data_IF_146796257787
#
_entry.id   IF_146796257787
#
_cell.length_a   1.000
_cell.length_b   1.000
_cell.length_c   1.000
_cell.angle_alpha   90.00
_cell.angle_beta   90.00
_cell.angle_gamma   90.00
#
_symmetry.space_group_name_H-M   'P 1'
#
loop_
_entity.id
_entity.type
_entity.pdbx_description
1 polymer ?
#
# COMPACT_ATOMS: atom_id res chain seq x y z
N UNK A 1 20.08 -8.92 19.79
CA UNK A 1 20.25 -10.28 18.69
C UNK A 1 19.50 -11.25 18.80
N UNK A 2 18.57 -11.63 18.31
CA UNK A 2 17.66 -12.70 18.81
C UNK A 2 16.76 -12.61 19.88
N UNK A 3 15.56 -12.23 19.47
CA UNK A 3 14.31 -12.74 20.29
C UNK A 3 12.71 -12.09 20.00
N UNK A 4 12.23 -11.99 19.28
CA UNK A 4 10.69 -11.54 19.13
C UNK A 4 10.08 -12.51 17.52
N UNK A 5 10.06 -13.37 17.49
CA UNK A 5 9.55 -14.15 16.79
C UNK A 5 8.76 -15.41 17.24
N UNK A 6 8.16 -15.10 18.83
CA UNK A 6 8.27 -16.59 19.74
C UNK A 6 6.63 -16.45 19.91
N UNK A 7 6.05 -15.01 19.91
CA UNK A 7 4.60 -14.64 20.18
C UNK A 7 3.18 -15.18 20.19
N UNK A 8 3.66 -15.74 18.79
CA UNK A 8 2.42 -16.38 17.38
C UNK A 8 1.82 -17.97 17.49
N UNK A 9 2.86 -18.48 18.26
CA UNK A 9 3.21 -20.01 17.96
C UNK A 9 2.33 -20.92 19.09
N UNK A 10 1.39 -20.56 19.71
CA UNK A 10 1.24 -21.06 21.08
C UNK A 10 -0.23 -21.56 20.84
N UNK A 11 -1.14 -21.45 19.67
CA UNK A 11 -1.89 -22.55 19.88
C UNK A 11 -2.54 -23.70 18.76
N UNK A 12 -1.47 -23.99 18.22
CA UNK A 12 -1.59 -24.67 16.94
C UNK A 12 -0.44 -26.22 17.45
N UNK A 13 -0.88 -27.07 18.41
CA UNK A 13 -0.49 -28.28 18.49
C UNK A 13 -1.58 -29.15 19.38
N UNK A 14 -2.68 -29.72 18.69
CA UNK A 14 -3.32 -31.17 19.17
C UNK A 14 -4.17 -31.26 17.71
N UNK A 15 -3.59 -31.43 17.12
CA UNK A 15 -4.49 -32.81 16.21
C UNK A 15 -3.68 -33.25 14.91
N UNK A 16 -2.56 -34.08 15.47
CA UNK A 16 -2.12 -35.43 14.21
C UNK A 16 -2.97 -36.18 14.38
N UNK A 17 -3.77 -36.81 13.46
CA UNK A 17 -3.63 -38.05 12.86
C UNK A 17 -5.00 -37.95 11.88
N UNK A 18 -4.63 -38.03 10.66
CA UNK A 18 -5.55 -38.76 9.52
C UNK A 18 -4.59 -38.76 8.23
N UNK A 19 -5.25 -39.76 7.26
CA UNK A 19 -4.18 -40.08 6.32
C UNK A 19 -3.92 -39.53 4.81
N UNK A 20 -2.88 -39.70 4.55
CA UNK A 20 -2.44 -39.15 3.16
C UNK A 20 -4.12 -39.59 2.35
N UNK A 21 -4.04 -37.82 1.01
CA UNK A 21 -4.87 -37.80 0.18
C UNK A 21 -3.54 -37.36 -1.06
N UNK A 22 -4.53 -37.54 -2.26
CA UNK A 22 -3.02 -37.74 -3.41
C UNK A 22 -2.42 -36.70 -4.23
N UNK A 23 -1.16 -36.97 -5.02
CA UNK A 23 -0.87 -36.32 -5.45
C UNK A 23 -1.47 -35.65 -6.42
N UNK A 24 -1.77 -34.67 -6.25
CA UNK A 24 -2.08 -33.95 -7.65
C UNK A 24 -0.88 -33.25 -8.72
N UNK A 25 -1.44 -34.05 -9.63
CA UNK A 25 -0.63 -33.36 -10.72
C UNK A 25 -0.19 -32.25 -11.36
N UNK A 26 1.46 -31.52 -11.48
CA UNK A 26 1.22 -30.19 -12.01
C UNK A 26 0.47 -29.51 -12.88
N UNK A 27 -0.23 -28.58 -12.56
CA UNK A 27 -1.14 -28.50 -13.69
C UNK A 27 0.22 -26.75 -14.71
N UNK A 28 0.97 -27.64 -15.21
CA UNK A 28 1.34 -26.38 -16.05
C UNK A 28 -0.35 -26.17 -17.39
N UNK A 29 -0.49 -25.18 -17.05
CA UNK A 29 -1.06 -23.87 -18.08
C UNK A 29 -0.36 -22.72 -17.58
N UNK A 30 0.46 -21.99 -18.07
CA UNK A 30 0.51 -20.37 -18.04
C UNK A 30 -0.46 -20.15 -18.43
N UNK A 31 -1.45 -20.22 -19.11
CA UNK A 31 -2.47 -19.65 -20.08
C UNK A 31 -1.85 -17.86 -20.14
N UNK A 32 -1.63 -17.56 -21.58
CA UNK A 32 -0.97 -15.97 -21.89
C UNK A 32 -2.33 -15.42 -21.24
N UNK A 33 -2.26 -14.26 -20.51
CA UNK A 33 -3.43 -13.46 -20.68
C UNK A 33 -3.37 -12.54 -21.71
N UNK A 34 -4.67 -12.60 -22.37
CA UNK A 34 -4.33 -11.80 -23.77
C UNK A 34 -4.27 -10.17 -23.37
N UNK A 35 -3.23 -9.84 -23.98
CA UNK A 35 -2.29 -8.77 -23.88
C UNK A 35 -3.46 -7.33 -24.33
N UNK A 36 -3.38 -6.76 -23.46
CA UNK A 36 -4.36 -5.68 -23.03
C UNK A 36 -3.62 -4.03 -23.20
N UNK A 37 -4.42 -3.31 -24.19
CA UNK A 37 -3.67 -2.15 -24.82
C UNK A 37 -3.70 -1.04 -23.32
N UNK A 38 -2.51 -0.98 -23.83
CA UNK A 38 -2.38 0.88 -22.83
C UNK A 38 -3.30 1.76 -22.41
N UNK A 39 -3.59 2.22 -21.25
CA UNK A 39 -4.90 3.39 -21.19
C UNK A 39 -4.52 4.52 -21.87
N UNK A 40 -5.91 4.82 -22.11
CA UNK A 40 -5.70 6.34 -22.68
C UNK A 40 -6.20 7.28 -21.48
N UNK A 41 -6.35 8.56 -21.44
CA UNK A 41 -6.53 9.47 -20.51
C UNK A 41 -7.96 8.97 -19.77
N UNK A 42 -9.00 9.30 -20.70
CA UNK A 42 -9.98 8.78 -20.65
C UNK A 42 -10.22 7.70 -19.99
N UNK A 43 -10.31 6.77 -20.97
CA UNK A 43 -10.47 5.50 -20.26
C UNK A 43 -9.77 5.12 -18.79
N UNK A 44 -8.66 5.81 -18.53
CA UNK A 44 -8.04 5.50 -17.15
C UNK A 44 -9.09 6.23 -15.86
N UNK A 45 -9.61 7.19 -16.08
CA UNK A 45 -9.83 8.47 -15.55
C UNK A 45 -11.54 7.28 -15.24
N UNK A 46 -12.20 7.10 -16.07
CA UNK A 46 -13.63 6.55 -15.71
C UNK A 46 -13.22 5.06 -15.38
N UNK A 47 -12.45 4.49 -15.42
CA UNK A 47 -11.96 3.21 -14.70
C UNK A 47 -11.95 3.76 -13.02
N UNK A 48 -11.05 4.60 -12.97
CA UNK A 48 -10.96 4.86 -11.33
C UNK A 48 -11.96 5.69 -11.09
N UNK A 49 -12.74 6.21 -11.54
CA UNK A 49 -14.43 7.05 -10.91
C UNK A 49 -15.17 5.58 -10.97
N UNK A 50 -15.39 4.52 -11.88
CA UNK A 50 -15.77 3.33 -11.71
C UNK A 50 -15.42 2.43 -10.19
N UNK A 51 -14.30 2.59 -10.08
CA UNK A 51 -13.81 2.05 -8.62
C UNK A 51 -14.22 2.42 -7.58
N UNK A 52 -14.50 3.33 -7.38
CA UNK A 52 -15.31 4.38 -6.24
C UNK A 52 -16.58 4.43 -6.18
N UNK A 53 -16.99 4.11 -7.10
CA UNK A 53 -18.48 3.76 -7.10
C UNK A 53 -19.19 2.43 -6.77
N UNK A 54 -18.08 1.47 -7.11
CA UNK A 54 -18.55 0.31 -6.47
C UNK A 54 -17.97 0.49 -5.22
N UNK A 55 -17.12 0.49 -4.60
CA UNK A 55 -16.67 0.53 -3.26
C UNK A 55 -18.00 1.55 -2.40
N UNK A 56 -18.50 2.78 -2.90
CA UNK A 56 -19.44 3.34 -1.90
C UNK A 56 -20.60 2.39 -2.13
N UNK A 57 -20.58 1.28 -3.40
CA UNK A 57 -21.93 0.04 -3.42
C UNK A 57 -21.76 -1.10 -1.97
N UNK A 58 -20.87 -0.98 -2.08
CA UNK A 58 -19.91 -2.25 -0.99
C UNK A 58 -21.13 -3.41 -1.01
N UNK A 59 -21.54 -4.26 -2.05
CA UNK A 59 -22.08 -5.13 -1.90
C UNK A 59 -21.57 -6.33 -3.01
N UNK A 60 -21.66 -7.61 -2.75
CA UNK A 60 -21.27 -8.97 -3.12
C UNK A 60 -20.84 -8.91 -5.04
N UNK A 61 -22.33 -8.05 -5.58
CA UNK A 61 -21.65 -7.85 -6.56
C UNK A 61 -20.48 -6.91 -6.83
N UNK A 62 -20.65 -5.77 -6.41
CA UNK A 62 -19.41 -4.80 -6.34
C UNK A 62 -17.59 -5.20 -6.40
N UNK A 63 -17.85 -6.66 -5.50
CA UNK A 63 -16.56 -7.30 -5.21
C UNK A 63 -16.57 -7.92 -6.78
N UNK A 64 -17.26 -8.40 -7.29
CA UNK A 64 -17.53 -9.37 -8.58
C UNK A 64 -16.82 -8.34 -9.78
N UNK A 65 -17.77 -6.80 -9.46
CA UNK A 65 -17.84 -6.16 -10.72
C UNK A 65 -16.07 -5.44 -10.85
N UNK A 66 -15.32 -5.27 -9.55
CA UNK A 66 -13.74 -4.81 -9.22
C UNK A 66 -13.08 -5.62 -9.75
N UNK A 67 -13.44 -6.95 -9.47
CA UNK A 67 -12.59 -8.26 -9.80
C UNK A 67 -12.42 -8.22 -11.57
N UNK A 68 -13.29 -8.01 -11.82
CA UNK A 68 -14.03 -8.32 -13.24
C UNK A 68 -12.98 -6.79 -14.14
N UNK A 69 -13.28 -5.47 -13.45
CA UNK A 69 -12.32 -4.41 -13.98
C UNK A 69 -10.90 -5.11 -13.66
N UNK A 70 -10.73 -5.15 -12.80
CA UNK A 70 -9.17 -6.10 -12.41
C UNK A 70 -8.72 -6.22 -13.85
N UNK A 71 -9.51 -7.18 -13.80
CA UNK A 71 -9.14 -8.49 -15.25
C UNK A 71 -8.59 -7.61 -16.43
N UNK A 72 -9.66 -6.42 -16.80
CA UNK A 72 -10.34 -5.36 -17.90
C UNK A 72 -9.04 -4.56 -18.27
N UNK A 73 -7.66 -4.72 -17.26
CA UNK A 73 -7.06 -3.20 -17.39
C UNK A 73 -5.07 -3.99 -17.29
N UNK A 74 -4.15 -3.64 -18.12
CA UNK A 74 -3.09 -3.85 -17.52
C UNK A 74 -2.35 -2.57 -16.62
N UNK A 75 -2.74 -1.66 -16.43
CA UNK A 75 -2.59 -0.53 -15.54
C UNK A 75 -2.16 -0.60 -14.55
N UNK A 76 -0.69 -0.86 -13.70
CA UNK A 76 -0.45 -1.11 -12.68
C UNK A 76 -1.82 0.10 -11.37
N UNK A 77 -1.35 1.22 -11.71
CA UNK A 77 -2.24 2.24 -11.14
C UNK A 77 -3.65 1.64 -10.74
N UNK A 78 -4.33 1.13 -12.24
CA UNK A 78 -5.86 0.71 -11.13
C UNK A 78 -5.89 -0.57 -10.86
N UNK A 79 -4.89 -1.36 -11.07
CA UNK A 79 -4.80 -2.93 -10.37
C UNK A 79 -4.56 -2.51 -8.95
N UNK A 80 -3.61 -1.92 -8.30
CA UNK A 80 -3.50 -1.95 -6.96
C UNK A 80 -4.80 -1.11 -6.66
N UNK A 81 -5.42 0.00 -6.92
CA UNK A 81 -6.27 0.84 -6.65
C UNK A 81 -7.34 0.05 -6.21
N UNK A 82 -7.71 -1.43 -7.39
CA UNK A 82 -8.61 -2.14 -7.35
C UNK A 82 -8.42 -3.25 -5.76
N UNK A 83 -7.11 -3.20 -5.24
CA UNK A 83 -7.18 -3.79 -4.16
C UNK A 83 -7.19 -3.98 -3.54
N UNK A 84 -6.50 -2.34 -3.21
CA UNK A 84 -6.64 -1.32 -1.82
C UNK A 84 -8.23 -1.10 -1.70
N UNK A 85 -9.14 -1.33 -2.87
CA UNK A 85 -10.58 -0.86 -2.62
C UNK A 85 -11.48 -1.89 -1.86
N UNK A 86 -10.92 -2.94 -2.97
CA UNK A 86 -11.40 -4.22 -1.85
C UNK A 86 -11.37 -4.56 -0.26
N UNK A 87 -9.60 -3.93 0.14
CA UNK A 87 -9.56 -3.87 1.32
C UNK A 87 -10.48 -3.17 2.07
N UNK A 88 -10.24 -1.99 1.24
CA UNK A 88 -11.24 -0.71 2.61
C UNK A 88 -12.56 -0.98 2.13
N UNK A 89 -13.45 -1.62 1.34
CA UNK A 89 -14.49 -2.41 1.30
C UNK A 89 -14.69 -3.69 2.58
N UNK A 90 -13.74 -4.13 3.67
CA UNK A 90 -14.07 -5.27 4.44
C UNK A 90 -14.74 -6.32 4.36
N UNK A 91 -14.71 -6.68 2.78
CA UNK A 91 -15.76 -7.60 2.71
C UNK A 91 -14.88 -9.25 2.80
N UNK A 92 -15.09 -10.26 3.18
CA UNK A 92 -14.27 -11.33 3.20
C UNK A 92 -15.02 -12.22 2.30
N UNK A 93 -15.22 -12.18 1.24
CA UNK A 93 -15.66 -12.29 -0.34
C UNK A 93 -14.45 -12.20 -1.04
N UNK A 94 -14.00 -11.22 -1.03
CA UNK A 94 -12.39 -10.68 -1.87
C UNK A 94 -11.47 -11.12 -1.27
N UNK A 95 -11.30 -11.85 -0.03
CA UNK A 95 -10.45 -12.79 0.00
C UNK A 95 -9.96 -13.83 -0.70
N UNK A 96 -10.38 -14.65 -1.35
CA UNK A 96 -10.38 -15.72 -2.08
C UNK A 96 -9.06 -14.90 -3.24
N UNK A 97 -9.45 -13.58 -3.94
CA UNK A 97 -9.05 -13.01 -4.77
C UNK A 97 -8.09 -12.02 -4.54
N UNK A 98 -7.98 -11.44 -3.69
CA UNK A 98 -6.80 -11.01 -3.07
C UNK A 98 -5.51 -12.03 -2.36
N UNK A 99 -6.02 -13.28 -2.11
CA UNK A 99 -5.07 -14.63 -1.57
C UNK A 99 -4.08 -14.74 -3.29
N UNK A 100 -5.16 -14.96 -4.23
CA UNK A 100 -4.35 -15.21 -5.45
C UNK A 100 -3.55 -14.53 -6.15
N UNK A 101 -3.87 -13.41 -5.30
CA UNK A 101 -3.55 -11.93 -6.25
C UNK A 101 -1.82 -11.90 -5.85
N UNK A 102 -1.64 -11.99 -4.04
CA UNK A 102 -0.91 -12.15 -3.29
C UNK A 102 0.19 -12.63 -3.37
N UNK A 103 -0.19 -14.21 -4.21
CA UNK A 103 0.69 -15.43 -4.33
C UNK A 103 0.72 -15.43 -6.07
N UNK A 104 0.01 -14.43 -7.18
CA UNK A 104 0.98 -14.26 -8.32
C UNK A 104 2.34 -13.88 -8.72
N UNK A 105 3.49 -14.48 -8.45
CA UNK A 105 4.68 -13.85 -8.54
C UNK A 105 4.77 -13.22 -10.02
N UNK A 106 4.13 -12.89 -11.04
CA UNK A 106 4.02 -12.68 -12.50
C UNK A 106 3.08 -11.24 -12.20
N UNK A 107 2.59 -10.93 -10.97
CA UNK A 107 1.99 -9.49 -10.82
C UNK A 107 2.95 -8.50 -10.73
N UNK A 108 2.78 -7.21 -10.73
CA UNK A 108 3.64 -6.03 -10.41
C UNK A 108 3.86 -6.09 -8.72
N UNK A 109 5.02 -5.68 -8.21
CA UNK A 109 5.19 -5.81 -6.69
C UNK A 109 4.18 -4.74 -6.30
N UNK A 110 3.72 -3.77 -6.54
CA UNK A 110 3.11 -2.66 -6.00
C UNK A 110 1.59 -2.62 -6.06
N UNK A 111 1.03 -4.01 -6.88
CA UNK A 111 -0.28 -4.57 -7.27
C UNK A 111 -0.28 -5.57 -5.95
N UNK A 112 1.00 -6.54 -5.74
CA UNK A 112 0.89 -7.55 -4.91
C UNK A 112 1.24 -7.20 -3.44
N UNK A 113 1.92 -5.88 -3.07
CA UNK A 113 1.69 -5.76 -1.55
C UNK A 113 0.34 -4.62 -1.41
N UNK A 114 -0.57 -4.13 -2.09
CA UNK A 114 -1.62 -3.55 -2.27
C UNK A 114 -2.85 -4.48 -1.73
N UNK A 115 -2.46 -6.48 -2.40
CA UNK A 115 -3.06 -7.28 -1.85
C UNK A 115 -2.84 -7.41 -0.44
N UNK A 116 -1.28 -7.82 0.03
CA UNK A 116 -1.26 -7.81 1.43
C UNK A 116 -1.90 -7.14 2.30
N UNK A 117 -1.77 -5.68 1.89
CA UNK A 117 -2.68 -4.43 2.89
C UNK A 117 -4.28 -4.51 3.01
N UNK A 118 -4.57 -4.53 1.81
CA UNK A 118 -5.63 -5.03 1.66
C UNK A 118 -6.39 -6.23 2.53
N UNK A 119 -5.91 -7.33 2.84
CA UNK A 119 -6.20 -9.02 3.47
C UNK A 119 -5.83 -8.18 4.82
N UNK A 120 -4.91 -7.55 5.10
CA UNK A 120 -4.64 -7.19 6.77
C UNK A 120 -6.26 -6.09 7.03
N UNK A 121 -6.51 -5.08 5.98
CA UNK A 121 -7.50 -3.73 5.93
C UNK A 121 -8.96 -4.90 6.00
N UNK A 122 -9.27 -5.99 5.86
CA UNK A 122 -10.73 -7.09 5.97
C UNK A 122 -10.88 -7.23 7.54
N UNK A 123 -9.56 -7.86 8.31
CA UNK A 123 -9.51 -8.05 9.71
C UNK A 123 -10.42 -9.53 9.84
N UNK A 124 -10.79 -9.70 9.04
CA UNK A 124 -10.83 -11.39 9.12
C UNK A 124 -9.77 -12.68 9.23
N UNK A 125 -10.54 -13.48 10.21
CA UNK A 125 -9.54 -14.65 10.89
C UNK A 125 -8.91 -15.51 9.66
N UNK A 126 -9.76 -15.65 8.16
CA UNK A 126 -9.55 -16.38 6.94
C UNK A 126 -8.22 -15.27 6.08
N UNK A 127 -8.38 -14.34 6.27
CA UNK A 127 -7.85 -12.97 5.84
C UNK A 127 -6.10 -13.10 6.58
N UNK A 128 -6.01 -13.27 7.89
CA UNK A 128 -4.84 -12.98 8.39
C UNK A 128 -4.48 -14.14 8.51
N UNK A 129 -4.72 -15.94 8.01
CA UNK A 129 -4.17 -16.63 8.16
C UNK A 129 -3.37 -16.61 6.87
N UNK A 130 -4.33 -16.07 5.71
CA UNK A 130 -3.48 -15.65 4.18
C UNK A 130 -1.88 -14.99 4.50
N UNK A 131 -2.06 -13.92 5.05
CA UNK A 131 -1.01 -13.22 5.77
C UNK A 131 0.13 -14.10 6.50
N UNK A 132 -0.64 -14.95 7.18
CA UNK A 132 0.80 -15.45 8.43
C UNK A 132 1.45 -16.46 7.61
N UNK A 133 0.62 -17.53 6.62
CA UNK A 133 1.42 -18.45 5.75
C UNK A 133 2.22 -17.51 4.47
N UNK A 134 1.89 -16.57 3.98
CA UNK A 134 2.51 -16.00 2.71
C UNK A 134 3.99 -15.56 3.89
N UNK A 135 4.23 -14.78 4.39
CA UNK A 135 4.91 -14.38 5.50
C UNK A 135 5.71 -15.50 5.82
N UNK A 136 5.12 -16.65 6.05
CA UNK A 136 6.17 -17.93 6.70
C UNK A 136 6.88 -18.15 5.30
N UNK A 137 6.16 -18.49 4.08
CA UNK A 137 6.60 -19.25 2.87
C UNK A 137 7.80 -18.29 2.75
N UNK A 138 7.75 -16.64 2.76
CA UNK A 138 8.65 -15.72 2.24
C UNK A 138 10.24 -16.05 3.26
N UNK A 139 9.87 -16.06 4.50
CA UNK A 139 10.94 -16.25 5.62
C UNK A 139 11.53 -17.43 5.18
N UNK A 140 11.01 -18.79 4.80
CA UNK A 140 11.56 -20.00 4.42
C UNK A 140 12.91 -19.83 3.20
N UNK A 141 11.74 -19.49 2.08
CA UNK A 141 12.72 -19.04 0.70
C UNK A 141 13.72 -18.05 0.97
N UNK A 142 13.93 -17.20 1.97
CA UNK A 142 15.05 -16.04 2.39
C UNK A 142 15.85 -17.13 3.20
N UNK A 143 15.14 -17.99 3.76
CA UNK A 143 16.37 -18.74 4.60
C UNK A 143 17.31 -20.12 3.13
N UNK A 144 16.52 -20.37 2.74
CA UNK A 144 17.00 -21.52 1.61
C UNK A 144 18.02 -20.90 0.57
N UNK A 145 17.88 -19.72 0.18
CA UNK A 145 18.36 -18.90 -0.65
C UNK A 145 19.89 -18.54 -0.37
N UNK A 146 20.71 -18.85 -1.26
CA UNK A 146 22.19 -18.32 -0.51
C UNK A 146 22.42 -16.56 -1.01
N UNK A 147 23.37 -16.29 -0.79
CA UNK A 147 23.43 -14.56 -0.71
C UNK A 147 23.47 -13.92 -1.70
N UNK A 148 22.93 -14.66 -2.97
CA UNK A 148 22.56 -13.78 -4.58
C UNK A 148 21.27 -13.43 -4.70
N UNK A 149 20.49 -13.61 -3.71
CA UNK A 149 18.71 -12.84 -3.74
C UNK A 149 19.01 -12.05 -2.64
N UNK A 150 19.63 -11.36 -2.08
CA UNK A 150 19.90 -10.58 -1.80
C UNK A 150 19.48 -8.82 -2.49
N UNK A 151 19.74 -8.64 -3.74
CA UNK A 151 20.17 -7.51 -4.30
C UNK A 151 19.01 -7.20 -5.76
N UNK A 152 17.60 -6.61 -4.95
CA UNK A 152 16.51 -5.41 -6.21
C UNK A 152 15.31 -5.44 -5.40
N UNK A 153 15.37 -6.86 -4.91
CA UNK A 153 13.40 -6.73 -4.12
C UNK A 153 13.23 -6.85 -2.38
N UNK A 154 14.08 -6.60 -1.74
CA UNK A 154 14.21 -6.76 0.07
C UNK A 154 13.26 -5.43 0.35
N UNK A 155 13.41 -4.30 -0.96
CA UNK A 155 12.21 -3.30 0.06
C UNK A 155 10.64 -3.51 -1.03
N UNK A 156 10.48 -5.17 -1.22
CA UNK A 156 8.91 -5.23 -1.51
C UNK A 156 8.44 -6.25 -1.53
N UNK A 157 9.41 -7.16 -0.35
CA UNK A 157 8.62 -7.61 0.27
C UNK A 157 7.03 -7.35 0.94
N UNK A 158 6.10 -8.09 0.12
CA UNK A 158 5.15 -7.58 0.34
C UNK A 158 4.05 -7.99 1.95
N UNK A 159 4.89 -9.19 2.63
CA UNK A 159 5.11 -9.48 3.39
C UNK A 159 5.99 -8.88 4.75
N UNK A 160 6.58 -7.51 4.46
CA UNK A 160 7.44 -6.93 5.23
C UNK A 160 6.60 -5.73 6.03
N UNK A 161 5.18 -5.21 5.57
CA UNK A 161 4.52 -4.64 6.42
C UNK A 161 3.74 -5.34 7.61
N UNK A 162 4.04 -5.68 9.03
CA UNK A 162 3.81 -6.41 9.49
C UNK A 162 2.54 -5.47 9.96
N UNK A 163 1.49 -5.70 9.47
CA UNK A 163 -0.17 -5.69 9.69
C UNK A 163 -0.57 -5.90 11.48
N UNK A 164 -0.80 -4.79 11.83
CA UNK A 164 -1.39 -5.40 13.46
C UNK A 164 -2.54 -4.84 13.36
N UNK A 165 -3.84 -5.40 14.19
CA UNK A 165 -4.74 -5.03 13.66
C UNK A 165 -4.49 -3.46 15.10
N UNK A 166 -5.26 -2.67 15.00
CA UNK A 166 -5.46 -1.39 16.05
C UNK A 166 -6.10 -1.69 17.00
N UNK A 167 -5.35 -1.68 18.31
CA UNK A 167 -6.59 -1.95 19.85
C UNK A 167 -8.06 -0.98 19.38
N UNK A 168 -9.14 -1.15 19.71
CA UNK A 168 -10.05 -0.47 19.53
C UNK A 168 -10.06 0.66 20.53
N UNK A 169 -9.86 1.88 20.27
CA UNK A 169 -9.68 3.51 20.60
C UNK A 169 -11.00 3.92 20.32
N UNK A 170 -11.75 4.63 21.58
CA UNK A 170 -13.06 5.31 21.62
C UNK A 170 -13.34 6.43 20.95
N UNK A 171 -12.01 7.26 20.70
CA UNK A 171 -11.85 8.77 20.15
C UNK A 171 -11.41 9.16 18.79
N UNK A 172 -10.63 8.07 18.29
CA UNK A 172 -9.77 8.78 17.63
C UNK A 172 -10.04 9.77 16.30
N UNK A 173 -9.68 10.58 15.57
CA UNK A 173 -10.17 11.37 14.73
C UNK A 173 -10.99 10.22 13.42
N UNK A 174 -11.69 10.80 13.11
CA UNK A 174 -12.44 10.40 11.76
C UNK A 174 -12.07 10.01 10.56
N UNK A 175 -11.00 9.19 10.07
CA UNK A 175 -10.63 8.86 8.94
C UNK A 175 -10.64 7.59 8.89
N UNK A 176 -11.94 7.32 7.70
CA UNK A 176 -12.64 6.33 7.45
C UNK A 176 -11.66 5.08 6.19
N UNK A 177 -10.21 5.14 6.70
CA UNK A 177 -8.86 4.35 5.73
C UNK A 177 -8.80 3.12 7.13
N UNK A 178 -8.72 2.21 6.65
CA UNK A 178 -7.80 1.38 7.80
C UNK A 178 -6.61 1.66 7.84
N UNK A 179 -5.67 1.57 8.84
CA UNK A 179 -4.70 1.98 8.85
C UNK A 179 -3.32 0.61 8.70
N UNK A 180 -2.11 0.36 8.03
CA UNK A 180 -1.76 -0.81 8.39
C UNK A 180 -0.58 -1.18 9.76
N UNK A 181 -1.09 0.03 10.70
CA UNK A 181 -0.17 0.08 11.63
C UNK A 181 -0.81 0.81 12.43
N UNK A 182 -1.76 0.87 13.84
CA UNK A 182 -1.85 1.32 14.87
C UNK A 182 -1.27 2.56 15.21
N UNK A 183 -1.74 3.98 15.38
CA UNK A 183 -0.86 4.52 15.96
C UNK A 183 0.18 4.37 17.47
N UNK A 184 1.42 4.91 17.47
CA UNK A 184 2.15 5.33 18.21
C UNK A 184 1.71 6.35 19.61
N UNK A 185 1.32 5.46 20.84
CA UNK A 185 1.85 6.02 21.88
C UNK A 185 1.90 7.90 21.64
N UNK A 186 0.93 8.28 22.36
CA UNK A 186 0.88 10.01 21.88
C UNK A 186 2.32 10.40 23.16
N UNK A 187 3.23 11.11 22.27
CA UNK A 187 4.47 11.64 22.52
C UNK A 187 4.78 12.79 21.96
N UNK A 188 5.84 13.35 22.47
CA UNK A 188 6.09 14.86 21.95
C UNK A 188 6.37 14.91 20.44
N UNK A 189 6.35 15.62 20.10
CA UNK A 189 6.36 15.86 18.69
C UNK A 189 7.86 15.77 18.38
N UNK A 190 9.01 15.91 18.75
CA UNK A 190 10.18 15.77 18.50
C UNK A 190 10.65 14.27 18.62
N UNK A 191 10.28 13.65 19.36
CA UNK A 191 10.00 12.23 19.53
C UNK A 191 9.75 11.32 18.64
N UNK A 192 8.37 11.76 18.09
CA UNK A 192 7.74 10.97 17.38
C UNK A 192 8.43 11.20 16.08
N UNK A 193 9.17 12.47 15.49
CA UNK A 193 9.75 12.80 14.33
C UNK A 193 10.98 11.91 14.60
N UNK A 194 11.64 11.61 15.84
CA UNK A 194 12.97 10.88 15.95
C UNK A 194 12.61 9.62 15.48
N UNK A 195 12.05 8.86 16.36
CA UNK A 195 11.57 7.46 15.68
C UNK A 195 10.62 7.60 14.27
N UNK A 196 10.28 8.37 13.66
CA UNK A 196 9.56 7.89 11.55
C UNK A 196 11.86 8.11 10.83
N UNK A 197 12.12 9.20 11.90
CA UNK A 197 13.81 8.90 11.15
C UNK A 197 14.50 8.22 11.41
N UNK A 198 14.18 7.28 12.78
CA UNK A 198 15.22 6.10 12.55
C UNK A 198 15.83 5.20 11.69
N UNK A 199 16.93 5.05 10.78
CA UNK A 199 16.67 3.98 9.99
C UNK A 199 16.79 2.76 10.60
N UNK A 200 17.70 2.60 12.07
CA UNK A 200 17.97 1.44 13.03
C UNK A 200 16.82 0.40 13.21
N UNK A 201 15.76 1.55 13.32
CA UNK A 201 14.23 0.92 14.00
C UNK A 201 13.39 -0.06 12.69
N UNK A 202 13.11 -1.31 13.36
CA UNK A 202 11.95 -1.72 12.61
C UNK A 202 11.06 -1.16 11.74
N UNK A 203 10.59 -1.17 10.21
CA UNK A 203 9.65 -0.58 9.51
C UNK A 203 8.35 -0.28 9.98
N UNK A 204 7.74 -1.19 10.90
CA UNK A 204 6.66 -1.05 11.80
C UNK A 204 6.80 0.21 12.97
N UNK A 205 7.76 0.30 13.60
CA UNK A 205 7.66 1.49 14.65
C UNK A 205 7.89 2.59 14.22
N UNK A 206 8.05 3.26 12.56
CA UNK A 206 8.35 3.76 12.12
C UNK A 206 7.48 3.91 11.20
N UNK A 207 6.03 2.96 11.12
CA UNK A 207 4.55 3.36 10.96
C UNK A 207 4.13 3.83 11.95
N UNK A 208 4.19 3.02 12.82
CA UNK A 208 3.62 3.92 13.74
C UNK A 208 3.98 5.15 14.29
N UNK A 209 5.02 5.56 14.88
CA UNK A 209 5.77 7.06 14.90
C UNK A 209 5.16 7.90 13.47
N UNK A 210 4.86 7.51 12.05
CA UNK A 210 4.15 8.11 11.28
C UNK A 210 2.12 8.55 11.01
N UNK A 211 1.66 7.28 11.77
CA UNK A 211 0.32 7.47 12.10
C UNK A 211 0.18 8.39 13.51
N UNK A 212 0.81 8.33 14.42
CA UNK A 212 0.91 9.36 15.49
C UNK A 212 1.46 10.74 14.95
N UNK A 213 2.15 10.92 14.34
CA UNK A 213 2.37 12.13 13.78
C UNK A 213 0.96 12.60 12.72
N UNK A 214 0.55 12.15 12.44
CA UNK A 214 -1.01 12.30 11.50
C UNK A 214 -1.81 12.59 12.04
N UNK A 215 -2.06 12.08 13.32
CA UNK A 215 -3.02 12.03 14.56
C UNK A 215 -2.60 13.02 15.04
N UNK A 216 -1.46 13.93 15.67
CA UNK A 216 -0.89 14.79 15.96
C UNK A 216 -1.48 16.09 15.38
N UNK A 217 -1.28 16.38 13.99
CA UNK A 217 -1.78 17.36 12.97
C UNK A 217 -3.10 18.19 13.85
N UNK A 218 -3.91 18.12 13.60
CA UNK A 218 -4.90 19.05 14.49
C UNK A 218 -4.57 20.05 15.59
N UNK A 219 -3.16 19.56 16.43
CA UNK A 219 -2.63 20.07 17.84
C UNK A 219 -1.56 20.82 17.10
N UNK A 220 -0.48 19.92 16.86
CA UNK A 220 0.98 20.59 15.98
C UNK A 220 1.10 21.56 14.91
N UNK A 221 0.19 21.16 14.07
CA UNK A 221 0.03 21.84 12.50
C UNK A 221 1.45 21.49 11.85
N UNK A 222 1.46 22.77 11.32
CA UNK A 222 3.02 22.37 10.13
C UNK A 222 4.13 21.93 10.78
N UNK A 223 4.18 21.62 12.44
CA UNK A 223 5.37 21.16 12.80
C UNK A 223 5.35 19.93 12.63
N UNK A 224 4.38 18.76 12.47
CA UNK A 224 3.97 17.62 12.50
C UNK A 224 4.11 17.18 10.62
N UNK A 225 3.49 18.11 10.17
CA UNK A 225 3.64 17.99 8.60
C UNK A 225 5.07 18.22 8.33
N UNK A 226 5.85 19.07 9.07
CA UNK A 226 7.22 19.30 8.47
C UNK A 226 7.70 17.82 8.85
N UNK A 227 7.61 17.02 9.73
CA UNK A 227 8.17 15.79 10.05
C UNK A 227 8.41 14.76 8.92
N UNK A 228 6.82 14.21 8.82
CA UNK A 228 6.52 14.21 7.42
C UNK A 228 7.32 14.33 5.85
N UNK A 229 7.32 15.49 5.87
CA UNK A 229 7.95 16.20 4.73
C UNK A 229 9.26 15.97 4.69
N UNK A 230 9.96 15.83 5.26
CA UNK A 230 11.39 15.26 5.91
C UNK A 230 11.80 13.88 5.62
N UNK A 231 10.70 12.80 6.29
CA UNK A 231 10.92 11.65 5.35
C UNK A 231 10.72 11.21 4.18
N UNK A 232 9.84 11.85 3.72
CA UNK A 232 9.63 11.70 2.19
C UNK A 232 11.04 12.68 1.03
N UNK A 233 11.26 13.53 1.91
CA UNK A 233 12.65 13.92 1.40
C UNK A 233 13.90 13.41 1.64
N UNK A 234 13.99 12.41 1.96
CA UNK A 234 14.95 11.90 2.40
C UNK A 234 15.86 11.04 1.22
N UNK A 235 16.71 11.33 0.48
CA UNK A 235 17.52 10.47 -0.41
C UNK A 235 18.17 9.20 0.37
N UNK A 236 18.53 8.00 -0.91
CA UNK A 236 19.37 7.23 -0.44
C UNK A 236 18.98 6.33 0.94
N UNK A 237 18.66 5.10 0.68
CA UNK A 237 18.53 3.54 1.72
C UNK A 237 17.36 4.29 2.48
N UNK A 238 16.47 4.76 2.12
CA UNK A 238 15.21 4.81 2.41
C UNK A 238 14.07 4.40 2.46
N UNK A 239 13.64 3.72 2.92
CA UNK A 239 12.56 2.56 2.21
C UNK A 239 11.42 3.29 1.16
N UNK A 240 11.35 2.61 -0.22
CA UNK A 240 10.29 2.86 -0.80
C UNK A 240 8.53 3.05 -0.18
N UNK A 241 8.97 1.70 0.50
CA UNK A 241 7.48 1.23 1.47
C UNK A 241 7.28 2.50 2.29
N UNK A 242 8.18 2.94 3.14
CA UNK A 242 7.96 4.16 4.27
C UNK A 242 7.46 5.64 3.65
N UNK A 243 8.00 5.72 2.36
CA UNK A 243 7.93 6.73 1.39
C UNK A 243 6.61 6.80 0.82
N UNK A 244 6.12 5.92 0.39
CA UNK A 244 4.56 6.27 -0.37
C UNK A 244 3.75 5.98 1.01
N UNK A 245 3.78 5.58 1.68
CA UNK A 245 2.80 5.76 2.83
C UNK A 245 3.01 6.94 3.93
N UNK A 246 4.17 7.84 3.97
CA UNK A 246 4.77 9.13 3.93
C UNK A 246 3.73 9.79 3.15
N UNK A 247 3.51 9.75 1.62
CA UNK A 247 3.31 10.43 0.69
C UNK A 247 1.11 10.52 0.87
N UNK A 248 0.88 8.98 0.52
CA UNK A 248 0.08 8.52 1.18
C UNK A 248 -0.95 9.76 2.45
N UNK A 249 -0.66 9.86 3.52
CA UNK A 249 -0.64 10.30 4.65
C UNK A 249 -0.58 11.95 4.53
N UNK A 250 0.22 12.35 3.62
CA UNK A 250 0.31 13.71 3.38
C UNK A 250 -1.13 14.31 2.31
N UNK A 251 -1.17 13.28 1.80
CA UNK A 251 -2.51 13.41 0.84
C UNK A 251 -3.78 13.24 1.51
N UNK A 252 -3.77 12.28 2.49
CA UNK A 252 -5.21 12.47 3.59
C UNK A 252 -5.03 13.73 4.55
N UNK A 253 -4.41 14.56 4.84
CA UNK A 253 -3.84 15.55 5.80
C UNK A 253 -4.35 16.50 4.74
N UNK A 254 -4.24 17.07 3.57
CA UNK A 254 -4.51 18.18 2.51
C UNK A 254 -3.74 19.01 3.21
N UNK A 255 -2.84 19.13 3.28
CA UNK A 255 -2.19 20.30 4.58
C UNK A 255 -1.43 21.01 3.13
N UNK A 256 -1.23 22.26 2.86
CA UNK A 256 -0.47 22.70 1.71
C UNK A 256 0.78 23.45 2.03
N UNK A 257 1.54 22.99 3.30
CA UNK A 257 3.05 22.85 3.63
C UNK A 257 3.20 21.29 3.12
N UNK A 258 2.90 20.63 2.61
CA UNK A 258 3.33 19.29 2.00
C UNK A 258 3.75 19.84 0.81
N UNK A 259 3.36 20.18 -0.30
CA UNK A 259 3.18 20.97 -1.36
C UNK A 259 4.62 21.03 -2.01
N UNK A 260 5.44 21.64 -1.49
CA UNK A 260 6.66 21.77 -2.03
C UNK A 260 7.36 20.00 -1.78
N UNK A 261 7.40 19.35 -0.50
CA UNK A 261 8.32 18.31 -1.02
C UNK A 261 7.38 17.68 -1.50
N UNK A 262 6.01 17.24 -1.95
CA UNK A 262 5.68 16.78 -2.70
C UNK A 262 5.97 16.80 -4.43
N UNK A 263 6.20 17.79 -4.55
CA UNK A 263 6.24 18.23 -6.02
C UNK A 263 7.81 17.52 -6.29
N UNK A 264 8.37 17.70 -5.13
CA UNK A 264 9.84 17.44 -4.64
C UNK A 264 9.96 15.73 -5.49
N UNK A 265 8.65 15.14 -4.72
CA UNK A 265 9.53 13.96 -4.83
C UNK A 265 8.73 13.14 -6.31
N UNK A 266 7.52 13.66 -6.86
CA UNK A 266 7.51 13.45 -8.24
C UNK A 266 8.42 13.98 -9.44
N UNK A 267 9.44 15.00 -8.74
CA UNK A 267 10.03 15.60 -9.89
C UNK A 267 11.48 14.75 -9.35
N UNK A 268 11.78 14.14 -8.72
CA UNK A 268 12.80 13.17 -8.20
C UNK A 268 12.82 11.87 -9.13
N UNK A 269 13.86 12.44 -10.70
CA UNK A 269 14.17 11.02 -11.55
C UNK A 269 14.79 9.21 -10.88
N UNK A 270 15.89 9.85 -10.04
CA UNK A 270 16.04 8.37 -8.69
C UNK A 270 14.87 8.37 -7.63
N UNK A 271 14.11 8.52 -7.69
CA UNK A 271 12.59 8.00 -6.63
C UNK A 271 11.84 6.66 -7.32
N UNK A 272 11.57 5.82 -6.25
CA UNK A 272 11.01 4.59 -6.77
C UNK A 272 9.64 5.03 -7.66
N UNK A 273 9.26 4.53 -8.42
CA UNK A 273 8.13 4.91 -8.89
C UNK A 273 7.03 4.91 -7.94
N UNK A 274 6.64 3.85 -6.62
CA UNK A 274 5.43 3.66 -5.71
C UNK A 274 5.55 5.17 -5.31
N UNK A 275 6.32 5.67 -4.87
CA UNK A 275 6.30 7.18 -4.06
C UNK A 275 5.76 7.96 -5.34
N UNK A 276 6.62 8.52 -6.15
CA UNK A 276 6.09 9.07 -7.02
C UNK A 276 4.67 9.30 -7.30
N UNK A 277 4.20 8.24 -8.14
CA UNK A 277 2.30 7.40 -8.17
C UNK A 277 1.78 8.88 -6.86
N UNK A 278 2.61 8.03 -5.49
CA UNK A 278 1.39 8.39 -4.06
C UNK A 278 1.59 9.93 -3.84
N UNK A 279 2.64 10.70 -4.39
CA UNK A 279 2.89 11.52 -3.91
C UNK A 279 2.21 12.75 -5.32
N UNK A 280 1.67 12.26 -6.48
CA UNK A 280 0.75 12.46 -7.22
C UNK A 280 -0.70 12.80 -6.82
N UNK A 281 -1.09 11.74 -6.60
CA UNK A 281 -1.98 11.18 -5.88
C UNK A 281 -2.49 12.85 -4.63
N UNK A 282 -1.67 12.68 -3.80
CA UNK A 282 -1.46 13.37 -2.90
C UNK A 282 -1.69 14.79 -3.23
N UNK A 283 -0.99 15.40 -4.43
CA UNK A 283 -1.04 16.77 -5.14
C UNK A 283 -2.15 16.65 -5.63
N UNK A 284 -3.02 16.21 -6.15
CA UNK A 284 -4.49 16.12 -6.34
C UNK A 284 -4.96 16.05 -5.36
N UNK A 285 -5.14 15.85 -4.20
CA UNK A 285 -5.69 16.21 -2.74
C UNK A 285 -5.90 17.57 -2.85
N UNK A 286 -4.73 18.01 -2.67
CA UNK A 286 -3.61 19.64 -2.29
C UNK A 286 -4.56 20.53 -3.19
N UNK A 287 -4.38 20.65 -4.26
CA UNK A 287 -5.18 20.97 -5.17
C UNK A 287 -3.89 22.74 -5.22
N UNK A 288 -2.94 22.80 -4.99
CA UNK A 288 -2.35 24.12 -5.02
C UNK A 288 -2.18 24.38 -6.35
N UNK A 289 -1.98 25.46 -6.98
CA UNK A 289 -1.44 25.94 -7.92
C UNK A 289 -0.27 25.71 -8.84
N UNK A 290 0.94 24.98 -7.74
CA UNK A 290 2.08 24.26 -7.77
C UNK A 290 2.11 23.12 -8.43
N UNK A 291 0.94 22.26 -7.55
CA UNK A 291 0.44 20.67 -7.69
C UNK A 291 0.21 20.81 -9.07
N UNK A 292 -0.63 21.59 -9.42
CA UNK A 292 -1.44 21.44 -11.19
C UNK A 292 -0.16 21.25 -11.79
N UNK A 293 0.16 22.81 -11.76
CA UNK A 293 1.27 22.96 -12.82
C UNK A 293 2.53 21.49 -12.55
N UNK A 294 2.76 21.11 -11.63
CA UNK A 294 3.27 20.03 -11.38
C UNK A 294 3.05 18.54 -12.37
N UNK A 295 1.02 18.42 -11.84
CA UNK A 295 0.66 17.00 -12.43
C UNK A 295 0.90 17.46 -13.75
N UNK A 296 0.07 18.28 -14.36
CA UNK A 296 0.21 18.75 -16.01
C UNK A 296 1.50 18.06 -16.56
N UNK A 297 2.59 18.73 -16.12
CA UNK A 297 3.96 18.67 -16.45
C UNK A 297 4.40 17.15 -16.49
N UNK A 298 3.83 16.24 -16.00
CA UNK A 298 4.09 14.59 -15.60
C UNK A 298 3.29 14.08 -16.33
N UNK A 299 1.93 14.56 -17.29
CA UNK A 299 0.88 14.06 -18.02
C UNK A 299 1.18 13.16 -19.15
N UNK A 300 2.73 13.01 -19.48
CA UNK A 300 3.16 12.67 -20.70
C UNK A 300 4.69 11.82 -20.44
N UNK A 301 4.63 11.58 -19.06
CA UNK A 301 6.13 10.60 -18.58
C UNK A 301 5.79 9.20 -19.01
N UNK A 302 7.67 9.14 -19.45
CA UNK A 302 7.37 7.96 -19.83
C UNK A 302 6.85 6.46 -19.17
N UNK A 303 6.89 6.97 -17.87
CA UNK A 303 6.48 6.06 -16.43
C UNK A 303 5.21 6.15 -16.59
N UNK A 304 4.12 4.43 -16.57
CA UNK A 304 3.13 4.69 -16.40
C UNK A 304 2.53 4.83 -15.57
N UNK A 305 3.00 4.28 -14.14
CA UNK A 305 2.09 4.55 -12.86
C UNK A 305 2.01 6.31 -12.82
N UNK A 306 3.02 6.95 -12.84
CA UNK A 306 3.41 7.97 -12.44
C UNK A 306 1.98 8.96 -13.62
N UNK A 307 2.74 9.24 -14.98
CA UNK A 307 1.69 9.30 -15.72
C UNK A 307 0.07 9.56 -15.67
N UNK A 308 -0.38 8.09 -15.40
CA UNK A 308 -1.44 7.56 -14.73
C UNK A 308 -2.20 8.70 -13.57
N UNK A 309 -1.38 8.26 -12.56
CA UNK A 309 -1.64 9.31 -11.37
C UNK A 309 -1.55 10.57 -11.85
N UNK A 310 -1.03 11.04 -12.36
CA UNK A 310 -1.14 13.07 -12.85
C UNK A 310 -2.37 12.91 -12.87
N UNK A 311 -2.82 11.82 -14.56
CA UNK A 311 -4.42 11.82 -14.83
C UNK A 311 -5.37 11.89 -14.17
N UNK A 312 -5.39 10.90 -13.19
CA UNK A 312 -6.48 10.46 -12.22
C UNK A 312 -6.29 12.08 -10.96
N UNK A 313 -5.23 12.75 -10.31
CA UNK A 313 -5.39 13.42 -9.82
C UNK A 313 -5.59 14.99 -10.16
N UNK A 314 -5.44 15.23 -11.82
CA UNK A 314 -6.37 16.35 -12.55
C UNK A 314 -7.68 15.95 -12.64
N UNK A 315 -8.05 15.49 -12.72
CA UNK A 315 -9.54 14.56 -12.87
C UNK A 315 -10.18 15.53 -11.74
N UNK A 316 -10.38 14.86 -10.43
CA UNK A 316 -10.41 15.90 -9.20
C UNK A 316 -10.40 17.48 -9.58
N UNK A 317 -9.64 18.20 -9.83
CA UNK A 317 -9.38 19.54 -9.87
C UNK A 317 -9.31 20.14 -10.61
N UNK A 318 -9.93 19.94 -12.63
CA UNK A 318 -10.29 20.02 -13.40
C UNK A 318 -11.66 19.83 -13.94
N UNK A 319 -12.39 19.39 -13.34
CA UNK A 319 -14.21 19.08 -13.34
C UNK A 319 -14.91 20.13 -12.00
#
# INVERSE_FOLDING_TARGET
MLDFVAAGLALARTARDSPAAPTARRAADAGQRPALAAESRSACCEKYTQIFVLRNRNDEAAVAELVALFHGTASVLLRHEIAYTLGQMQRVDAVPFLERLLADRAEDPITRHEAAEALGAIEAPESLSVLAKHAADDASEAAGGGPAAADADADASSAACPWQPAPPEPTAPTYTYVSPAPAAEAAPLPELRARLLDRGAPLFERYRALFALRDAVPREGAGAVAALCECLGRAGGESALLKHEVAFVLGQLEHPAAGDALCGAVRREGEHGMVRHEAAEALGAIGTPQAVETLRAYCGHAEEILRESCWVALMWLED
#
